data_IF_640376304316
#
_entry.id   IF_640376304316
#
_cell.length_a   1.000
_cell.length_b   1.000
_cell.length_c   1.000
_cell.angle_alpha   90.00
_cell.angle_beta   90.00
_cell.angle_gamma   90.00
#
_symmetry.space_group_name_H-M   'P 1'
#
loop_
_entity.id
_entity.type
_entity.pdbx_description
1 polymer ?
#
# COMPACT_ATOMS: atom_id res chain seq x y z
N UNK A 1 23.39 5.91 38.91
CA UNK A 1 23.39 4.83 37.71
C UNK A 1 22.33 5.72 36.67
N UNK A 2 22.77 6.19 35.17
CA UNK A 2 21.86 6.85 34.66
C UNK A 2 21.63 5.89 34.00
N UNK A 3 20.12 4.97 33.57
CA UNK A 3 19.89 4.32 32.98
C UNK A 3 19.82 4.49 31.33
N UNK A 4 20.54 4.07 30.28
CA UNK A 4 21.48 4.28 28.83
C UNK A 4 19.60 4.26 28.15
N UNK A 5 19.22 5.25 27.38
CA UNK A 5 17.99 5.24 26.75
C UNK A 5 18.23 4.16 25.81
N UNK A 6 17.10 3.24 25.76
CA UNK A 6 16.50 2.16 24.90
C UNK A 6 16.79 2.67 23.84
N UNK A 7 17.70 2.04 22.79
CA UNK A 7 17.64 2.66 21.46
C UNK A 7 16.58 1.83 20.73
N UNK A 8 15.85 3.03 20.22
CA UNK A 8 14.47 2.28 20.32
C UNK A 8 14.61 1.92 18.24
N UNK A 9 14.10 0.68 18.18
CA UNK A 9 14.50 -0.03 16.89
C UNK A 9 13.70 0.51 15.84
N UNK A 10 14.69 0.42 14.32
CA UNK A 10 14.01 1.20 13.54
C UNK A 10 13.15 0.79 12.97
N UNK A 11 11.76 1.02 12.27
CA UNK A 11 10.48 0.52 11.77
C UNK A 11 10.85 -1.03 11.34
N UNK A 12 10.20 -1.83 11.89
CA UNK A 12 10.70 -3.52 11.36
C UNK A 12 9.80 -3.55 9.90
N UNK A 13 10.51 -3.84 8.59
CA UNK A 13 9.62 -4.11 7.76
C UNK A 13 8.42 -5.11 8.11
N UNK A 14 6.96 -4.62 7.82
CA UNK A 14 5.69 -5.88 7.93
C UNK A 14 5.21 -6.47 6.75
N UNK A 15 4.93 -7.85 7.27
CA UNK A 15 4.52 -8.72 5.57
C UNK A 15 3.40 -7.84 4.86
N UNK A 16 3.95 -7.40 4.07
CA UNK A 16 2.83 -6.79 3.10
C UNK A 16 1.41 -6.76 2.53
N UNK A 17 1.15 -8.39 2.97
CA UNK A 17 0.01 -8.68 2.61
C UNK A 17 -1.43 -8.33 3.76
N UNK A 18 -0.87 -8.80 5.26
CA UNK A 18 -1.83 -8.23 5.75
C UNK A 18 -2.33 -6.99 6.27
N UNK A 19 -1.37 -5.89 5.87
CA UNK A 19 -1.46 -4.19 5.77
C UNK A 19 -1.86 -4.33 4.10
N UNK A 20 -2.01 -4.77 3.31
CA UNK A 20 -3.02 -4.48 2.02
C UNK A 20 -2.22 -3.88 0.91
N UNK A 21 -1.02 -4.50 0.91
CA UNK A 21 -0.24 -4.46 -0.59
C UNK A 21 -0.51 -5.45 -1.20
N UNK A 22 -0.65 -5.47 -2.55
CA UNK A 22 -0.72 -6.10 -3.57
C UNK A 22 -2.49 -5.69 -3.68
N UNK A 23 -3.06 -5.33 -2.83
CA UNK A 23 -4.38 -4.70 -2.81
C UNK A 23 -4.81 -3.91 -4.11
N UNK A 24 -6.00 -4.18 -4.69
CA UNK A 24 -6.80 -3.37 -5.87
C UNK A 24 -7.27 -2.00 -5.17
N UNK A 25 -7.43 -0.76 -5.57
CA UNK A 25 -7.60 0.49 -4.53
C UNK A 25 -9.02 0.80 -5.94
N UNK A 26 -10.38 0.44 -5.65
CA UNK A 26 -11.55 0.74 -6.41
C UNK A 26 -11.14 2.41 -6.88
N UNK A 27 -12.24 2.81 -7.63
CA UNK A 27 -12.29 4.44 -8.25
C UNK A 27 -12.77 4.80 -7.41
N UNK A 28 -11.90 5.52 -6.43
CA UNK A 28 -12.55 6.83 -5.89
C UNK A 28 -12.61 8.12 -6.33
N UNK A 29 -13.89 8.96 -5.66
CA UNK A 29 -13.79 10.66 -6.51
C UNK A 29 -12.77 11.22 -5.67
N UNK A 30 -12.05 11.93 -6.31
CA UNK A 30 -10.95 13.03 -5.58
C UNK A 30 -11.83 14.29 -6.09
N UNK A 31 -11.76 14.48 -4.26
CA UNK A 31 -12.62 16.09 -4.50
C UNK A 31 -11.52 17.16 -4.03
N UNK A 32 -10.38 17.64 -4.33
CA UNK A 32 -9.39 18.47 -4.29
C UNK A 32 -10.23 19.77 -3.60
N UNK A 33 -9.36 20.57 -2.62
CA UNK A 33 -9.69 22.11 -1.89
C UNK A 33 -9.12 22.88 -3.16
N UNK A 34 -8.76 22.46 -4.32
CA UNK A 34 -8.82 23.55 -5.15
C UNK A 34 -8.54 22.27 -6.48
N UNK A 35 -9.47 23.13 -7.66
CA UNK A 35 -9.21 22.19 -8.85
C UNK A 35 -10.29 21.61 -9.28
N UNK A 36 -10.83 20.94 -10.03
CA UNK A 36 -11.99 20.03 -10.59
C UNK A 36 -11.66 18.71 -10.22
N UNK A 37 -12.82 18.45 -9.75
CA UNK A 37 -13.49 17.24 -9.56
C UNK A 37 -13.02 16.06 -10.23
N UNK A 38 -12.52 15.13 -9.75
CA UNK A 38 -11.48 13.76 -10.78
C UNK A 38 -11.92 12.25 -9.82
N UNK A 39 -11.31 11.24 -11.13
CA UNK A 39 -11.40 10.32 -9.79
C UNK A 39 -9.66 9.50 -9.93
N UNK A 40 -9.52 9.11 -8.87
CA UNK A 40 -8.02 7.89 -9.14
C UNK A 40 -7.88 7.10 -9.92
N UNK A 41 -8.68 6.39 -11.26
CA UNK A 41 -8.89 5.88 -12.07
C UNK A 41 -7.92 7.04 -13.40
N UNK A 42 -8.60 8.39 -13.31
CA UNK A 42 -7.90 9.24 -13.83
C UNK A 42 -6.92 9.57 -13.90
N UNK A 43 -6.11 9.75 -12.32
CA UNK A 43 -5.24 10.53 -12.41
C UNK A 43 -4.30 9.56 -12.37
N UNK A 44 -4.51 8.21 -12.13
CA UNK A 44 -3.57 6.69 -12.35
C UNK A 44 -3.29 6.30 -14.14
N UNK A 45 -4.29 7.06 -14.74
CA UNK A 45 -4.40 6.46 -16.16
C UNK A 45 -2.98 6.66 -17.13
N UNK A 46 -2.38 7.98 -16.44
CA UNK A 46 -1.11 8.60 -17.25
C UNK A 46 -0.06 8.64 -16.55
N UNK A 47 -0.22 8.17 -15.01
CA UNK A 47 0.84 7.76 -14.06
C UNK A 47 1.55 6.51 -14.20
N UNK A 48 3.04 6.58 -14.23
CA UNK A 48 3.96 5.65 -14.25
C UNK A 48 3.72 4.98 -12.79
N UNK A 49 3.39 5.95 -11.65
CA UNK A 49 3.20 5.85 -10.34
C UNK A 49 2.39 6.68 -9.33
N UNK A 50 1.69 6.44 -8.76
CA UNK A 50 0.91 7.51 -7.54
C UNK A 50 1.10 7.34 -6.53
N UNK A 51 1.29 8.51 -5.36
CA UNK A 51 1.90 8.24 -4.21
C UNK A 51 0.62 9.28 -4.13
N UNK A 52 0.32 8.36 -2.77
CA UNK A 52 -1.31 9.12 -1.59
C UNK A 52 -0.40 9.74 -0.51
N UNK A 53 -0.31 10.71 -0.31
CA UNK A 53 0.32 10.87 0.84
C UNK A 53 -0.59 11.06 1.66
N UNK A 54 -0.49 10.76 2.81
CA UNK A 54 -1.78 10.90 3.92
C UNK A 54 -0.75 12.06 4.90
N UNK A 55 -1.77 13.15 5.40
CA UNK A 55 -0.89 14.63 5.83
C UNK A 55 -2.02 14.79 6.89
N UNK A 56 -2.12 15.80 7.93
CA UNK A 56 -2.59 16.60 8.62
C UNK A 56 -2.00 17.91 8.99
N UNK A 57 -2.77 19.35 8.96
CA UNK A 57 -2.63 20.25 9.28
C UNK A 57 -2.25 20.59 11.04
N UNK A 58 -3.15 19.65 11.96
CA UNK A 58 -2.81 19.37 13.25
C UNK A 58 -1.53 18.46 13.68
N UNK A 59 -1.25 17.37 12.54
CA UNK A 59 -0.21 16.32 13.39
C UNK A 59 1.61 16.85 13.07
N UNK A 60 2.03 17.13 14.18
CA UNK A 60 3.32 17.57 14.20
C UNK A 60 4.54 16.73 13.24
N UNK A 61 4.16 15.29 13.29
CA UNK A 61 4.77 14.66 11.64
C UNK A 61 4.88 14.98 10.65
N UNK A 62 3.30 14.92 10.00
CA UNK A 62 3.27 15.39 8.95
C UNK A 62 3.55 17.31 8.50
N UNK A 63 3.40 17.71 9.90
CA UNK A 63 4.19 19.35 9.41
C UNK A 63 5.99 19.11 9.07
N UNK A 64 6.64 17.91 10.11
CA UNK A 64 7.92 17.61 9.51
C UNK A 64 8.09 17.22 7.93
N UNK A 65 7.64 16.46 8.08
CA UNK A 65 7.91 15.43 6.20
C UNK A 65 7.23 16.49 5.16
N UNK A 66 6.23 17.77 5.60
CA UNK A 66 5.84 18.45 4.53
C UNK A 66 6.77 18.62 3.28
N UNK A 67 7.95 18.94 4.27
CA UNK A 67 9.10 19.51 2.77
C UNK A 67 9.51 18.62 2.02
N UNK A 68 9.74 17.59 3.10
CA UNK A 68 10.24 16.18 2.10
C UNK A 68 8.69 15.84 1.02
N UNK A 69 8.06 15.37 1.34
CA UNK A 69 7.26 15.27 0.23
C UNK A 69 6.58 16.20 -0.93
N UNK A 70 6.82 17.26 -0.54
CA UNK A 70 6.36 18.51 -1.76
C UNK A 70 8.37 18.29 -2.60
N UNK A 71 9.46 18.07 -1.41
CA UNK A 71 10.63 18.62 -2.96
C UNK A 71 10.24 16.65 -3.49
N UNK A 72 9.77 15.65 -2.92
CA UNK A 72 9.73 14.54 -3.64
C UNK A 72 8.63 14.71 -4.83
N UNK A 73 7.43 14.98 -4.63
CA UNK A 73 6.60 15.23 -5.50
C UNK A 73 7.40 16.40 -6.69
N UNK A 74 7.99 17.72 -6.44
CA UNK A 74 8.36 17.96 -7.39
C UNK A 74 9.61 16.93 -8.41
N UNK A 75 10.33 15.99 -7.33
CA UNK A 75 11.48 15.52 -8.03
C UNK A 75 10.96 14.49 -9.27
N UNK A 76 10.04 13.91 -8.83
CA UNK A 76 9.32 12.75 -9.53
C UNK A 76 8.84 12.85 -10.70
N UNK A 77 7.69 14.10 -10.71
CA UNK A 77 7.01 14.68 -11.35
C UNK A 77 7.45 14.68 -13.17
N UNK A 78 8.49 15.22 -13.16
CA UNK A 78 8.88 14.43 -14.87
C UNK A 78 9.63 13.24 -14.46
N UNK A 79 9.15 12.26 -13.99
CA UNK A 79 9.21 11.11 -14.04
C UNK A 79 8.26 10.21 -14.16
N UNK A 80 6.89 10.68 -14.21
CA UNK A 80 5.67 10.19 -14.38
C UNK A 80 5.05 9.81 -13.10
N UNK A 81 5.55 10.44 -11.88
CA UNK A 81 4.94 10.17 -10.62
C UNK A 81 4.05 11.31 -10.22
N UNK A 82 2.88 10.84 -10.11
CA UNK A 82 1.89 11.81 -9.62
C UNK A 82 1.62 11.69 -7.81
N UNK A 83 1.20 12.54 -6.88
CA UNK A 83 0.90 13.04 -5.86
C UNK A 83 -0.42 13.28 -5.81
N UNK A 84 -1.05 12.52 -4.63
CA UNK A 84 -2.34 12.82 -4.60
C UNK A 84 -2.67 12.83 -2.97
N UNK A 85 -2.86 14.41 -2.40
CA UNK A 85 -2.30 14.54 -0.81
C UNK A 85 -3.89 14.04 -0.14
N UNK A 86 -4.01 13.32 0.87
CA UNK A 86 -5.11 13.25 1.72
C UNK A 86 -5.03 13.67 3.41
N UNK A 87 -6.17 14.35 3.51
CA UNK A 87 -6.26 14.74 4.70
C UNK A 87 -7.21 13.99 5.97
N UNK A 88 -7.42 13.03 6.64
CA UNK A 88 -8.65 12.12 7.13
C UNK A 88 -8.79 12.87 8.07
N UNK A 89 -8.57 13.87 8.69
CA UNK A 89 -8.52 14.56 10.07
C UNK A 89 -9.54 15.31 9.96
N UNK A 90 -11.28 14.84 10.61
CA UNK A 90 -12.29 15.63 10.66
C UNK A 90 -12.30 17.03 10.88
N UNK A 91 -11.50 16.82 12.04
CA UNK A 91 -11.09 18.39 12.94
C UNK A 91 -10.19 19.45 12.82
N UNK A 92 -9.15 19.45 11.44
CA UNK A 92 -8.62 19.90 10.79
C UNK A 92 -9.34 20.69 9.93
N UNK A 93 -9.87 21.96 10.31
CA UNK A 93 -10.33 23.38 9.29
C UNK A 93 -10.01 23.41 8.07
N UNK A 94 -10.88 24.25 7.51
CA UNK A 94 -10.46 24.28 5.92
C UNK A 94 -9.32 25.15 6.04
N UNK A 95 -9.53 26.19 6.78
CA UNK A 95 -8.34 27.51 6.88
C UNK A 95 -6.90 27.17 7.45
N UNK A 96 -6.61 26.17 8.13
CA UNK A 96 -5.58 25.46 8.68
C UNK A 96 -4.83 24.79 7.32
N UNK A 97 -5.64 23.74 6.78
CA UNK A 97 -5.57 23.41 5.82
C UNK A 97 -4.97 23.84 4.55
N UNK A 98 -5.54 24.99 4.43
CA UNK A 98 -5.10 25.82 3.08
C UNK A 98 -3.61 26.22 3.48
N UNK A 99 -3.93 26.69 4.84
CA UNK A 99 -2.24 27.09 5.04
C UNK A 99 -1.50 26.30 5.41
N UNK A 100 -1.29 24.89 5.46
CA UNK A 100 -0.59 23.90 5.37
C UNK A 100 0.14 23.92 3.75
N UNK A 101 -1.19 23.22 3.38
CA UNK A 101 -0.74 23.71 1.61
C UNK A 101 -0.33 24.74 1.30
N UNK A 102 -0.10 25.92 1.58
CA UNK A 102 0.44 26.95 0.99
C UNK A 102 2.53 26.87 1.29
N UNK A 103 2.35 26.15 3.18
CA UNK A 103 3.42 26.53 3.89
C UNK A 103 4.54 25.32 3.34
N UNK A 104 3.96 23.96 3.30
CA UNK A 104 4.34 23.11 2.67
C UNK A 104 4.90 23.05 1.20
N UNK A 105 4.33 24.03 0.31
CA UNK A 105 4.23 24.08 -1.22
C UNK A 105 3.43 22.57 -2.30
N UNK A 106 2.61 22.09 -1.41
CA UNK A 106 1.84 21.27 -2.09
C UNK A 106 1.18 21.62 -3.05
N UNK A 107 1.76 21.07 -4.72
CA UNK A 107 1.35 21.13 -5.89
C UNK A 107 0.43 20.16 -6.13
N UNK A 108 0.14 19.19 -5.97
CA UNK A 108 -0.54 18.16 -6.24
C UNK A 108 -2.27 18.46 -5.57
N UNK A 109 -3.14 17.43 -6.13
CA UNK A 109 -4.40 17.42 -5.80
C UNK A 109 -4.55 17.46 -3.93
N UNK A 110 -4.99 17.94 -3.28
CA UNK A 110 -5.11 17.90 -1.93
C UNK A 110 -6.29 17.65 -1.37
N UNK A 111 -7.09 16.74 -0.82
CA UNK A 111 -8.26 16.43 -0.73
C UNK A 111 -8.49 16.67 0.88
N UNK A 112 -9.65 16.99 1.51
CA UNK A 112 -10.03 16.95 2.93
C UNK A 112 -10.76 15.28 2.66
N UNK A 113 -10.34 14.61 3.43
CA UNK A 113 -11.20 13.08 3.48
C UNK A 113 -12.49 13.35 4.74
N UNK A 114 -13.46 14.27 4.73
CA UNK A 114 -14.89 14.60 5.94
C UNK A 114 -15.44 13.54 6.30
N UNK A 115 -15.10 12.68 4.74
CA UNK A 115 -16.32 10.97 5.02
C UNK A 115 -15.28 10.29 5.56
N UNK A 116 -14.33 10.42 5.45
CA UNK A 116 -13.77 8.92 5.38
C UNK A 116 -13.51 7.81 4.56
N UNK A 117 -13.87 8.29 2.90
CA UNK A 117 -14.35 7.26 2.48
C UNK A 117 -12.82 6.41 1.52
N UNK A 118 -12.07 7.74 1.60
CA UNK A 118 -10.52 7.59 0.81
C UNK A 118 -10.01 6.19 2.01
N UNK A 119 -9.85 6.61 3.12
CA UNK A 119 -9.51 6.84 4.25
C UNK A 119 -10.09 4.95 4.55
N UNK A 120 -11.04 4.69 4.64
CA UNK A 120 -11.70 3.30 4.63
C UNK A 120 -11.12 2.54 3.10
N UNK A 121 -10.97 3.42 2.16
CA UNK A 121 -10.35 2.32 1.10
C UNK A 121 -9.09 2.26 0.99
N UNK A 122 -8.64 2.53 1.51
CA UNK A 122 -7.09 2.95 1.34
C UNK A 122 -6.50 1.45 2.94
N UNK A 123 -7.49 1.72 3.69
CA UNK A 123 -6.72 1.18 5.27
C UNK A 123 -6.38 1.92 6.22
N UNK A 124 -6.56 3.56 5.70
CA UNK A 124 -5.66 4.21 6.24
C UNK A 124 -5.44 4.22 7.98
N UNK A 125 -4.15 4.11 8.76
CA UNK A 125 -4.18 3.91 9.78
C UNK A 125 -3.28 4.98 10.92
N UNK A 126 -3.03 5.66 9.86
CA UNK A 126 -1.92 7.20 11.09
C UNK A 126 -1.96 8.15 9.87
N UNK A 127 -2.05 9.61 10.30
CA UNK A 127 -1.18 10.44 9.68
C UNK A 127 0.41 10.44 9.14
N UNK A 128 0.58 11.09 8.02
CA UNK A 128 1.94 10.83 7.81
C UNK A 128 2.60 9.03 7.21
N UNK A 129 1.55 8.70 6.15
CA UNK A 129 1.20 7.05 6.01
C UNK A 129 1.81 7.59 4.51
N UNK A 130 2.35 6.81 3.57
CA UNK A 130 2.47 7.02 1.78
C UNK A 130 1.70 5.68 1.65
N UNK A 131 1.34 5.90 0.53
CA UNK A 131 0.98 4.56 -0.39
C UNK A 131 1.95 4.72 -2.23
N UNK A 132 2.18 3.91 -2.78
CA UNK A 132 2.67 3.74 -3.87
C UNK A 132 1.75 2.83 -4.42
N UNK A 133 1.12 3.61 -5.74
CA UNK A 133 -0.04 2.86 -6.75
C UNK A 133 0.84 2.58 -8.04
N UNK A 134 0.41 1.47 -8.55
CA UNK A 134 0.63 1.54 -10.12
C UNK A 134 -0.21 1.71 -10.81
N UNK A 135 -0.22 2.28 -12.30
CA UNK A 135 -1.31 2.33 -13.01
C UNK A 135 -2.68 1.85 -12.56
N UNK A 136 -2.33 0.36 -12.70
CA UNK A 136 -3.91 -0.64 -12.46
C UNK A 136 -4.64 -0.41 -11.01
N UNK A 137 -3.67 0.99 -9.96
CA UNK A 137 -4.42 0.90 -8.91
C UNK A 137 -4.17 -0.11 -7.55
N UNK A 138 -2.99 -1.05 -7.89
CA UNK A 138 -2.24 -1.60 -6.88
C UNK A 138 -1.63 -1.21 -5.90
N UNK A 139 -1.58 -1.30 -4.95
CA UNK A 139 -0.87 -0.86 -3.83
C UNK A 139 0.42 -1.51 -4.25
N UNK A 140 1.22 -0.95 -3.99
CA UNK A 140 2.82 -1.58 -4.42
C UNK A 140 3.62 -1.64 -3.14
N UNK A 141 3.47 -0.64 -2.36
CA UNK A 141 4.14 0.34 -0.95
C UNK A 141 3.28 0.65 -0.37
N UNK A 142 3.55 0.81 0.87
CA UNK A 142 2.88 1.46 1.71
C UNK A 142 3.52 1.32 3.27
N UNK A 143 3.65 2.64 4.23
CA UNK A 143 4.51 2.76 5.29
C UNK A 143 4.91 4.24 5.19
N UNK A 144 6.15 4.58 6.10
CA UNK A 144 6.62 5.77 6.28
C UNK A 144 7.23 6.44 5.38
N UNK A 145 7.58 7.68 4.80
CA UNK A 145 8.41 8.06 4.38
C UNK A 145 9.71 7.61 4.43
N UNK A 146 10.75 7.75 5.21
CA UNK A 146 11.47 7.30 5.65
C UNK A 146 12.07 7.01 7.43
N UNK A 147 13.17 6.82 7.62
CA UNK A 147 13.81 6.09 9.13
C UNK A 147 13.67 7.73 9.64
N UNK A 148 13.69 8.58 9.01
CA UNK A 148 14.06 10.25 9.98
C UNK A 148 13.48 10.21 11.26
N UNK A 149 12.15 10.38 11.25
CA UNK A 149 11.18 10.32 12.69
C UNK A 149 10.30 9.01 12.69
N UNK A 150 10.42 9.20 14.51
CA UNK A 150 9.41 8.24 14.95
C UNK A 150 9.08 8.42 16.56
N UNK A 151 8.27 7.76 17.02
CA UNK A 151 7.96 7.63 18.22
C UNK A 151 9.14 8.38 19.37
N UNK A 152 9.29 9.01 20.01
CA UNK A 152 10.39 9.42 20.84
C UNK A 152 11.81 9.94 20.24
N UNK A 153 11.86 9.59 18.68
CA UNK A 153 12.99 10.24 18.24
C UNK A 153 13.27 10.93 17.18
N UNK A 154 13.78 11.45 16.46
CA UNK A 154 14.38 12.25 15.42
C UNK A 154 15.79 12.21 15.04
N UNK A 155 15.67 12.01 13.75
CA UNK A 155 17.67 11.91 13.21
C UNK A 155 17.85 13.07 12.58
N UNK A 156 19.17 13.53 12.57
CA UNK A 156 19.41 14.66 11.76
C UNK A 156 18.82 14.35 10.01
N UNK A 157 19.48 13.37 9.39
CA UNK A 157 19.20 12.95 8.30
C UNK A 157 18.20 11.16 8.48
N UNK A 158 17.81 10.45 7.59
CA UNK A 158 16.75 9.37 7.84
C UNK A 158 17.99 8.79 6.64
N UNK A 159 18.33 7.16 7.55
CA UNK A 159 19.54 6.12 6.74
C UNK A 159 18.73 5.38 5.36
N UNK A 160 17.27 5.25 6.15
CA UNK A 160 16.49 4.65 5.08
C UNK A 160 15.31 5.16 4.18
N UNK A 161 15.38 5.59 3.09
CA UNK A 161 14.07 6.53 2.36
C UNK A 161 13.67 5.81 1.75
N UNK A 162 12.56 4.75 2.52
CA UNK A 162 11.20 3.77 2.15
C UNK A 162 10.64 4.14 0.72
N UNK A 163 10.12 5.82 0.77
CA UNK A 163 9.18 5.57 -0.06
C UNK A 163 10.27 5.97 -1.91
N UNK A 164 11.23 6.20 -1.42
CA UNK A 164 12.45 6.90 -2.36
C UNK A 164 12.55 5.61 -2.92
N UNK A 165 13.30 4.43 -2.47
CA UNK A 165 13.10 2.98 -2.83
C UNK A 165 12.18 2.43 -3.80
N UNK A 166 10.84 2.45 -2.63
CA UNK A 166 9.83 1.95 -3.55
C UNK A 166 9.66 2.64 -4.71
N UNK A 167 9.81 4.12 -5.25
CA UNK A 167 9.48 4.61 -6.10
C UNK A 167 10.46 4.05 -7.32
N UNK A 168 11.84 4.27 -7.15
CA UNK A 168 12.73 3.62 -7.76
C UNK A 168 12.61 2.32 -8.52
N UNK A 169 11.95 1.05 -7.03
CA UNK A 169 11.58 0.19 -7.73
C UNK A 169 10.70 -0.09 -8.66
N UNK A 170 9.16 0.92 -8.22
CA UNK A 170 8.47 0.46 -9.72
C UNK A 170 8.81 1.94 -10.96
N UNK A 171 9.73 1.92 -11.09
CA UNK A 171 10.05 3.24 -12.16
C UNK A 171 10.95 2.06 -13.15
N UNK A 172 11.90 1.31 -12.29
CA UNK A 172 12.85 0.23 -13.06
C UNK A 172 12.03 -0.63 -13.61
N UNK A 173 10.76 -1.03 -13.25
CA UNK A 173 9.90 -2.22 -13.29
C UNK A 173 10.58 -3.51 -12.38
N UNK A 174 11.19 -2.90 -11.45
CA UNK A 174 11.50 -3.86 -10.24
C UNK A 174 10.53 -4.35 -8.81
N UNK A 175 10.77 -5.55 -8.04
CA UNK A 175 9.43 -5.62 -7.02
C UNK A 175 10.01 -4.89 -5.94
N UNK A 176 9.36 -4.43 -4.96
CA UNK A 176 9.67 -3.68 -3.91
C UNK A 176 9.68 -4.29 -3.07
N UNK A 177 11.25 -4.07 -2.68
CA UNK A 177 11.44 -4.94 -1.56
C UNK A 177 11.12 -4.98 -0.17
N UNK A 178 11.03 -3.77 0.28
CA UNK A 178 10.23 -3.27 1.57
C UNK A 178 8.92 -2.86 1.38
N UNK A 179 8.12 -3.71 0.90
CA UNK A 179 6.86 -3.29 0.62
C UNK A 179 5.78 -2.59 1.82
N UNK A 180 6.25 -3.12 2.47
CA UNK A 180 5.41 -2.31 4.09
C UNK A 180 6.34 -2.12 4.87
N UNK A 181 6.07 -0.60 5.86
CA UNK A 181 6.57 -0.62 6.83
C UNK A 181 5.99 0.21 8.28
N UNK A 182 6.49 0.26 9.57
CA UNK A 182 5.14 1.08 10.37
C UNK A 182 5.54 2.58 10.14
N UNK A 183 4.58 3.18 10.71
CA UNK A 183 4.49 4.24 10.60
C UNK A 183 4.69 5.38 11.65
N UNK A 184 5.27 6.65 11.83
CA UNK A 184 5.58 6.99 13.17
C UNK A 184 4.23 8.55 13.37
N UNK A 185 3.32 8.54 12.33
CA UNK A 185 1.97 9.82 12.78
C UNK A 185 0.89 9.38 13.91
N UNK A 186 0.46 10.24 13.85
CA UNK A 186 -0.29 10.00 15.12
C UNK A 186 -1.74 8.84 14.55
N UNK A 187 -1.81 8.06 15.13
CA UNK A 187 -2.94 6.52 15.19
C UNK A 187 -4.53 7.51 14.64
N UNK A 188 -5.13 6.92 13.41
CA UNK A 188 -6.40 7.56 13.01
C UNK A 188 -7.30 6.29 13.49
N UNK A 189 -8.41 6.56 14.59
CA UNK A 189 -9.41 5.36 14.87
C UNK A 189 -9.93 5.04 12.94
N UNK A 190 -9.18 4.03 12.62
CA UNK A 190 -9.49 3.27 11.61
C UNK A 190 -10.21 2.39 11.62
N UNK A 191 -11.73 2.48 11.38
CA UNK A 191 -12.51 1.37 10.65
C UNK A 191 -11.42 0.34 10.24
N UNK A 192 -11.55 -0.75 10.46
CA UNK A 192 -10.91 -1.81 9.74
C UNK A 192 -11.26 -1.52 7.80
N UNK A 193 -10.82 -1.88 7.15
CA UNK A 193 -11.15 -1.96 5.64
C UNK A 193 -11.78 -2.60 5.55
N UNK A 194 -13.25 -1.46 5.10
CA UNK A 194 -14.54 -2.02 4.68
C UNK A 194 -14.17 -2.73 3.44
N UNK A 195 -14.57 -4.21 3.41
CA UNK A 195 -14.16 -4.97 1.71
C UNK A 195 -15.22 -4.19 1.16
N UNK A 196 -14.40 -3.79 0.26
CA UNK A 196 -15.30 -3.27 -0.97
C UNK A 196 -16.33 -4.10 -1.50
N UNK A 197 -17.50 -3.93 -1.68
CA UNK A 197 -18.61 -5.43 -1.81
C UNK A 197 -18.80 -5.02 -3.02
N UNK A 198 -17.99 -5.06 -3.94
CA UNK A 198 -17.54 -4.96 -5.79
C UNK A 198 -17.54 -6.79 -5.80
N UNK A 199 -17.95 -7.32 -6.66
CA UNK A 199 -17.46 -8.45 -6.60
C UNK A 199 -16.27 -9.17 -6.83
N UNK A 200 -15.69 -9.62 -6.45
CA UNK A 200 -13.89 -10.34 -6.97
C UNK A 200 -14.09 -10.83 -8.43
N UNK A 201 -13.56 -10.25 -9.17
CA UNK A 201 -13.54 -10.82 -10.35
C UNK A 201 -12.17 -11.09 -10.82
N UNK A 202 -11.40 -11.56 -11.37
CA UNK A 202 -10.02 -12.16 -12.15
C UNK A 202 -9.20 -10.58 -12.27
N UNK A 203 -9.57 -9.46 -12.93
CA UNK A 203 -8.67 -8.49 -13.22
C UNK A 203 -8.59 -7.26 -11.73
N UNK A 204 -9.48 -7.24 -11.24
CA UNK A 204 -9.58 -6.42 -9.75
C UNK A 204 -8.80 -7.56 -8.76
N UNK A 205 -9.18 -8.58 -7.99
CA UNK A 205 -8.41 -9.28 -7.19
C UNK A 205 -7.59 -10.67 -7.73
N UNK A 206 -7.84 -11.66 -8.32
CA UNK A 206 -7.97 -12.93 -8.64
C UNK A 206 -6.72 -12.79 -9.54
N UNK A 207 -6.41 -11.75 -10.19
CA UNK A 207 -4.69 -11.88 -11.39
C UNK A 207 -3.82 -11.91 -10.48
N UNK A 208 -3.75 -11.22 -9.30
CA UNK A 208 -3.11 -10.81 -8.23
C UNK A 208 -2.22 -11.62 -7.26
N UNK A 209 -3.23 -11.98 -6.57
CA UNK A 209 -3.42 -13.46 -6.22
C UNK A 209 -2.32 -14.49 -7.04
N UNK A 210 -2.99 -15.15 -8.07
CA UNK A 210 -2.24 -16.12 -9.06
C UNK A 210 -0.84 -14.91 -9.16
N UNK A 211 -0.76 -13.93 -9.64
CA UNK A 211 0.78 -13.68 -10.22
C UNK A 211 1.50 -13.79 -8.85
N UNK A 212 1.28 -13.49 -7.52
CA UNK A 212 1.84 -13.37 -6.05
C UNK A 212 2.33 -15.00 -5.89
N UNK A 213 1.15 -15.45 -5.97
CA UNK A 213 1.50 -17.35 -5.10
C UNK A 213 1.54 -18.05 -5.98
N UNK A 214 1.24 -18.02 -7.48
CA UNK A 214 1.00 -19.12 -7.89
C UNK A 214 1.66 -19.63 -9.24
N UNK A 215 1.65 -17.67 -10.59
CA UNK A 215 2.26 -17.79 -11.64
C UNK A 215 4.58 -18.36 -11.29
N UNK A 216 4.89 -17.43 -10.10
CA UNK A 216 5.97 -17.89 -9.72
C UNK A 216 7.10 -19.51 -10.31
N UNK A 217 6.06 -20.11 -10.14
CA UNK A 217 5.56 -22.00 -10.34
C UNK A 217 4.62 -22.22 -11.63
N UNK A 218 3.30 -21.73 -11.92
CA UNK A 218 2.96 -21.91 -13.08
C UNK A 218 3.19 -20.70 -13.79
N UNK A 219 3.83 -20.75 -14.64
CA UNK A 219 4.01 -20.14 -15.95
C UNK A 219 4.67 -21.28 -16.79
N UNK A 220 4.93 -20.53 -18.84
CA UNK A 220 5.44 -20.94 -18.88
C UNK A 220 6.96 -21.25 -19.28
N UNK A 221 7.53 -22.68 -19.22
CA UNK A 221 8.72 -22.88 -18.69
C UNK A 221 9.28 -22.72 -17.46
N UNK A 222 7.98 -23.10 -16.28
CA UNK A 222 8.02 -22.53 -14.90
C UNK A 222 8.26 -24.88 -14.36
N UNK A 223 8.23 -24.56 -13.59
CA UNK A 223 8.61 -26.24 -12.80
C UNK A 223 6.85 -26.98 -12.52
N UNK A 224 5.91 -25.94 -12.85
CA UNK A 224 4.69 -26.81 -12.33
C UNK A 224 4.43 -27.28 -13.54
N UNK A 225 3.66 -27.89 -13.77
CA UNK A 225 3.18 -28.98 -15.11
C UNK A 225 1.94 -27.98 -15.84
N UNK A 226 1.54 -26.97 -15.46
CA UNK A 226 0.78 -26.23 -16.50
C UNK A 226 0.78 -24.32 -16.14
N UNK A 227 0.59 -23.58 -16.82
CA UNK A 227 1.03 -22.08 -16.25
C UNK A 227 -1.18 -21.66 -16.04
N UNK A 228 -0.88 -21.03 -15.35
CA UNK A 228 -1.80 -19.66 -14.86
C UNK A 228 -1.67 -18.17 -15.09
N UNK A 229 -1.31 -18.17 -15.93
CA UNK A 229 -0.92 -17.02 -16.32
C UNK A 229 -1.98 -15.87 -16.87
N UNK A 230 -3.20 -16.80 -17.63
CA UNK A 230 -4.38 -16.13 -18.25
C UNK A 230 -5.68 -16.70 -17.32
N UNK A 231 -6.80 -15.75 -17.70
CA UNK A 231 -7.93 -16.53 -17.14
C UNK A 231 -8.41 -17.56 -17.99
N UNK A 232 -8.15 -18.15 -18.89
CA UNK A 232 -8.40 -18.95 -20.20
C UNK A 232 -7.73 -20.54 -19.06
N UNK A 233 -6.43 -20.00 -18.57
CA UNK A 233 -5.62 -21.51 -18.21
C UNK A 233 -6.02 -21.82 -16.87
N UNK A 234 -6.57 -20.76 -16.05
CA UNK A 234 -6.98 -20.72 -14.95
C UNK A 234 -8.03 -21.68 -14.87
N UNK A 235 -9.11 -20.80 -15.58
CA UNK A 235 -10.49 -22.05 -15.83
C UNK A 235 -10.66 -23.19 -16.20
N UNK A 236 -9.47 -23.35 -17.00
CA UNK A 236 -9.26 -24.56 -17.71
C UNK A 236 -8.63 -26.12 -16.45
N UNK A 237 -8.43 -25.52 -15.51
CA UNK A 237 -7.61 -25.85 -14.30
C UNK A 237 -8.41 -25.78 -12.95
N UNK A 238 -9.26 -24.61 -12.83
CA UNK A 238 -10.20 -24.66 -11.69
C UNK A 238 -10.52 -25.54 -10.36
N UNK A 239 -11.41 -26.47 -11.36
CA UNK A 239 -11.43 -27.41 -10.00
C UNK A 239 -10.18 -28.58 -9.33
N UNK A 240 -9.34 -28.38 -10.40
CA UNK A 240 -7.80 -28.78 -9.28
C UNK A 240 -7.17 -27.69 -8.53
N UNK A 241 -7.03 -26.78 -9.12
CA UNK A 241 -6.62 -25.46 -8.53
C UNK A 241 -7.53 -25.61 -6.85
N UNK A 242 -9.20 -25.39 -7.09
CA UNK A 242 -9.68 -25.42 -6.14
C UNK A 242 -9.52 -26.46 -4.89
N UNK A 243 -9.51 -27.95 -5.67
CA UNK A 243 -8.91 -28.70 -4.22
C UNK A 243 -7.52 -28.86 -3.93
N UNK A 244 -6.89 -28.33 -4.54
CA UNK A 244 -5.16 -27.98 -3.97
C UNK A 244 -5.38 -27.30 -3.34
N UNK A 245 -5.84 -26.18 -3.18
CA UNK A 245 -5.29 -24.67 -2.19
C UNK A 245 -6.92 -24.74 -0.88
N UNK A 246 -7.87 -25.80 -1.19
CA UNK A 246 -8.68 -26.29 0.24
C UNK A 246 -7.90 -27.05 1.01
N UNK A 247 -7.11 -28.06 0.51
CA UNK A 247 -6.35 -28.78 1.31
C UNK A 247 -5.21 -28.47 1.63
N UNK A 248 -4.83 -27.18 1.23
CA UNK A 248 -3.66 -26.73 1.80
C UNK A 248 -2.17 -27.47 0.69
N UNK A 249 -2.40 -28.03 -0.06
CA UNK A 249 -1.21 -28.37 -0.63
C UNK A 249 -0.45 -27.27 -1.78
N UNK A 250 -1.67 -26.23 -2.02
CA UNK A 250 -0.54 -25.22 -2.87
C UNK A 250 -1.34 -23.87 -2.24
N UNK A 251 -0.44 -23.09 -2.88
CA UNK A 251 0.73 -23.27 -2.97
C UNK A 251 1.98 -24.14 -2.18
N UNK A 252 2.63 -24.82 -2.04
CA UNK A 252 3.65 -25.54 -1.23
C UNK A 252 4.30 -25.14 -0.31
N UNK A 253 3.85 -25.00 0.88
CA UNK A 253 4.60 -24.23 2.48
C UNK A 253 4.26 -25.17 3.24
N UNK A 254 5.44 -25.98 3.72
CA UNK A 254 5.01 -26.61 4.58
C UNK A 254 5.58 -26.30 6.05
N UNK A 255 6.49 -24.85 6.33
CA UNK A 255 6.46 -24.49 7.77
C UNK A 255 5.24 -24.42 8.10
N UNK A 256 4.96 -24.82 9.62
CA UNK A 256 3.99 -24.58 10.76
C UNK A 256 3.91 -22.82 10.32
N UNK A 257 2.48 -22.64 10.68
CA UNK A 257 2.12 -21.28 10.80
C UNK A 257 2.53 -20.31 11.66
N UNK A 258 2.61 -19.45 12.14
CA UNK A 258 2.79 -18.96 13.59
C UNK A 258 1.36 -19.00 14.30
N UNK A 259 1.56 -19.38 15.46
CA UNK A 259 0.04 -19.41 16.31
C UNK A 259 -0.42 -18.10 16.54
N UNK A 260 0.36 -16.80 16.51
CA UNK A 260 0.44 -15.42 16.70
C UNK A 260 1.44 -14.72 16.02
N UNK A 261 0.94 -13.27 15.37
CA UNK A 261 1.50 -12.07 14.59
C UNK A 261 2.81 -13.00 13.45
N UNK A 262 2.79 -12.09 12.66
CA UNK A 262 3.66 -12.25 11.53
C UNK A 262 4.44 -13.62 11.09
N UNK A 263 4.57 -13.87 9.86
CA UNK A 263 5.24 -15.15 9.48
C UNK A 263 7.19 -14.96 10.26
N UNK A 264 7.78 -15.90 10.81
CA UNK A 264 9.08 -15.53 11.04
C UNK A 264 9.83 -15.91 9.60
N UNK A 265 9.56 -16.52 8.64
CA UNK A 265 10.18 -17.16 7.37
C UNK A 265 10.12 -15.61 6.24
N UNK A 266 11.18 -15.53 6.22
CA UNK A 266 11.47 -14.41 5.36
C UNK A 266 11.03 -14.86 3.28
N UNK A 267 10.82 -15.75 3.27
CA UNK A 267 10.08 -16.48 1.93
C UNK A 267 9.34 -17.31 2.05
N UNK A 268 7.95 -17.08 3.29
CA UNK A 268 7.03 -17.15 3.14
C UNK A 268 6.15 -17.69 1.93
N UNK A 269 5.48 -18.46 1.51
CA UNK A 269 4.41 -18.44 0.57
C UNK A 269 2.94 -19.15 1.12
N UNK A 270 2.96 -19.10 1.93
CA UNK A 270 1.67 -19.08 2.74
C UNK A 270 0.39 -18.91 1.84
N UNK A 271 -0.62 -18.89 1.33
CA UNK A 271 -1.78 -18.17 1.00
C UNK A 271 -2.31 -17.50 2.43
N UNK A 272 -2.22 -16.29 1.90
CA UNK A 272 -3.36 -15.79 3.21
C UNK A 272 -4.86 -16.09 3.41
N UNK A 273 -5.63 -16.14 4.25
CA UNK A 273 -6.71 -17.27 4.97
C UNK A 273 -7.64 -15.84 3.84
N UNK A 274 -7.19 -14.31 3.97
CA UNK A 274 -8.54 -13.62 2.71
C UNK A 274 -8.41 -13.92 1.56
N UNK A 275 -6.81 -14.18 1.07
CA UNK A 275 -6.79 -14.27 -0.43
C UNK A 275 -7.36 -15.56 -1.01
N UNK A 276 -7.19 -16.64 0.07
CA UNK A 276 -7.98 -18.08 0.10
C UNK A 276 -9.12 -18.19 -0.28
N UNK A 277 -9.68 -17.11 0.38
CA UNK A 277 -11.43 -17.00 0.77
C UNK A 277 -11.23 -16.63 -0.65
N UNK A 278 -10.85 -15.32 -1.16
CA UNK A 278 -11.31 -14.24 -2.64
C UNK A 278 -10.82 -15.34 -3.71
N UNK A 279 -10.01 -16.07 -3.37
CA UNK A 279 -10.03 -17.19 -5.08
C UNK A 279 -10.79 -18.58 -4.91
N UNK A 280 -11.18 -19.47 -3.74
CA UNK A 280 -11.94 -20.35 -3.47
C UNK A 280 -13.63 -20.15 -3.89
N UNK A 281 -13.90 -18.39 -3.90
CA UNK A 281 -15.11 -18.10 -4.27
C UNK A 281 -15.46 -17.83 -5.78
N UNK A 282 -14.12 -17.04 -6.11
CA UNK A 282 -14.51 -16.47 -7.75
C UNK A 282 -14.07 -18.00 -8.37
N UNK A 283 -13.89 -19.27 -7.73
CA UNK A 283 -14.04 -20.37 -8.77
C UNK A 283 -15.41 -21.17 -8.58
N UNK A 284 -16.51 -20.74 -7.91
CA UNK A 284 -17.42 -21.04 -7.67
C UNK A 284 -18.24 -20.73 -8.44
#
# INVERSE_FOLDING_TARGET
>A
MVAAPALQEAPTPALGLEWGVGRWVPDLEIRPESGSRSSLSKLTRDARAVVIAVTSSSCPVSGRYGPTLAALEKEYASRGVRFIWINPVPTDSKASVRQWIRDQGVQGPYVRDERGDIAKALGIRSTAEVFVLDAARTVLFRGAVDDQYGLGYSKAAPNQRFLVSALESVLSGKKVETACTSVPGCALESAAPVAVSEPVTYHNRISRILQQSCVPCHREAGIAPFALTTPAEVAAHAGMVRKQVTQGVMPPWFAASPTHGPSPWLNDRSLPAADKADLLAWME
#
